data_IF_861091671871
#
_entry.id   IF_861091671871
#
_cell.length_a   1.000
_cell.length_b   1.000
_cell.length_c   1.000
_cell.angle_alpha   90.00
_cell.angle_beta   90.00
_cell.angle_gamma   90.00
#
_symmetry.space_group_name_H-M   'P 1'
#
loop_
_entity.id
_entity.type
_entity.pdbx_description
1 polymer ?
#
# COMPACT_ATOMS: atom_id res chain seq x y z
N UNK A 1 -29.53 12.61 -16.20
CA UNK A 1 -29.23 13.87 -15.52
C UNK A 1 -28.72 14.98 -16.57
N UNK A 2 -28.20 14.57 -17.98
CA UNK A 2 -27.78 15.65 -19.13
C UNK A 2 -28.85 15.24 -20.00
N UNK A 3 -29.93 14.49 -20.22
CA UNK A 3 -31.59 14.13 -20.74
C UNK A 3 -32.34 15.33 -20.01
N UNK A 4 -32.56 15.31 -18.75
CA UNK A 4 -33.37 16.62 -17.96
C UNK A 4 -32.68 17.52 -17.77
N UNK A 5 -31.74 18.06 -17.93
CA UNK A 5 -31.49 19.34 -17.77
C UNK A 5 -30.66 20.02 -19.52
N UNK A 6 -30.75 18.90 -20.23
CA UNK A 6 -30.45 19.18 -21.58
C UNK A 6 -29.13 20.49 -22.06
N UNK A 7 -28.28 19.94 -21.16
CA UNK A 7 -27.06 20.27 -20.91
C UNK A 7 -26.06 18.77 -21.61
N UNK A 8 -25.21 18.90 -22.36
CA UNK A 8 -24.11 18.33 -22.74
C UNK A 8 -23.61 17.00 -21.10
N UNK A 9 -23.26 16.00 -21.79
CA UNK A 9 -22.36 15.34 -20.85
C UNK A 9 -21.05 16.03 -19.99
N UNK A 10 -20.52 16.45 -21.09
CA UNK A 10 -19.28 17.01 -20.25
C UNK A 10 -19.52 17.89 -19.50
N UNK A 11 -20.07 18.81 -19.56
CA UNK A 11 -20.50 20.17 -18.49
C UNK A 11 -21.35 19.85 -17.50
N UNK A 12 -22.00 18.62 -17.26
CA UNK A 12 -22.36 17.83 -15.58
C UNK A 12 -21.38 16.76 -15.33
N UNK A 13 -20.51 16.34 -15.85
CA UNK A 13 -19.22 15.92 -15.08
C UNK A 13 -18.37 16.29 -14.92
N UNK A 14 -18.13 17.22 -13.27
CA UNK A 14 -17.27 17.82 -12.86
C UNK A 14 -16.00 16.39 -11.80
N UNK A 15 -15.24 17.06 -12.48
CA UNK A 15 -13.82 16.27 -11.27
C UNK A 15 -14.37 15.50 -9.98
N UNK A 16 -13.83 14.30 -10.17
CA UNK A 16 -13.60 13.14 -9.09
C UNK A 16 -14.89 13.51 -7.96
N UNK A 17 -14.24 14.33 -7.28
CA UNK A 17 -15.19 14.83 -6.36
C UNK A 17 -16.73 15.71 -5.95
N UNK A 18 -16.84 16.34 -7.42
CA UNK A 18 -17.71 17.47 -7.67
C UNK A 18 -18.99 16.46 -8.43
N UNK A 19 -18.33 15.05 -8.78
CA UNK A 19 -19.18 13.94 -9.60
C UNK A 19 -19.75 13.27 -8.26
N UNK A 20 -19.16 12.87 -7.04
CA UNK A 20 -20.17 12.49 -6.39
C UNK A 20 -20.81 12.89 -4.78
N UNK A 21 -20.20 14.19 -4.77
CA UNK A 21 -20.97 15.15 -4.16
C UNK A 21 -21.90 16.22 -4.28
N UNK A 22 -22.23 16.51 -5.62
CA UNK A 22 -22.77 17.35 -6.42
C UNK A 22 -23.35 16.92 -7.22
N UNK A 23 -23.45 16.47 -8.07
CA UNK A 23 -24.10 15.64 -9.43
C UNK A 23 -24.89 14.43 -9.28
N UNK A 24 -24.50 13.38 -8.10
CA UNK A 24 -25.24 12.70 -7.92
C UNK A 24 -26.40 12.62 -7.13
N UNK A 25 -25.86 13.68 -5.77
CA UNK A 25 -26.71 13.72 -4.95
C UNK A 25 -28.61 14.59 -5.75
N UNK A 26 -27.50 15.98 -6.88
CA UNK A 26 -28.72 16.18 -7.49
C UNK A 26 -29.54 15.36 -8.65
N UNK A 27 -28.67 14.43 -9.09
CA UNK A 27 -29.48 13.34 -9.73
C UNK A 27 -30.52 12.12 -8.81
N UNK A 28 -30.29 12.36 -7.51
CA UNK A 28 -30.84 11.38 -6.80
C UNK A 28 -32.32 12.07 -6.12
N UNK A 29 -32.19 13.50 -6.04
CA UNK A 29 -32.71 14.48 -5.68
C UNK A 29 -34.38 14.09 -6.48
N UNK A 30 -33.82 13.83 -7.89
CA UNK A 30 -35.13 13.52 -9.04
C UNK A 30 -35.65 12.59 -9.18
N UNK A 31 -35.60 11.15 -7.60
CA UNK A 31 -36.03 10.17 -8.02
C UNK A 31 -37.34 9.82 -6.99
N UNK A 32 -38.59 9.22 -7.53
CA UNK A 32 -39.49 8.99 -6.44
C UNK A 32 -38.39 8.40 -4.68
N UNK A 33 -39.09 8.81 -4.18
CA UNK A 33 -38.50 8.18 -2.40
C UNK A 33 -37.10 8.87 -2.81
N UNK A 34 -36.71 9.46 -2.52
CA UNK A 34 -35.35 10.35 -3.09
C UNK A 34 -34.76 10.19 -1.59
N UNK A 35 -35.30 10.17 -0.16
CA UNK A 35 -34.26 10.02 0.90
C UNK A 35 -34.07 8.50 1.28
N UNK A 36 -34.78 7.64 0.69
CA UNK A 36 -34.02 6.36 0.65
C UNK A 36 -32.39 6.05 0.05
N UNK A 37 -33.23 6.69 -1.09
CA UNK A 37 -31.76 6.49 -2.77
C UNK A 37 -30.57 6.91 -1.77
N UNK A 38 -31.32 8.81 -1.23
CA UNK A 38 -29.81 9.36 -0.43
C UNK A 38 -29.05 8.24 0.74
N UNK A 39 -29.86 7.99 1.30
CA UNK A 39 -29.10 7.31 2.48
C UNK A 39 -28.31 6.33 1.62
N UNK A 40 -28.81 5.14 1.01
CA UNK A 40 -28.25 4.16 0.41
C UNK A 40 -26.90 4.37 -0.20
N UNK A 41 -26.68 5.54 -0.65
CA UNK A 41 -26.29 6.14 -1.53
C UNK A 41 -24.71 6.48 -1.21
N UNK A 42 -25.13 7.46 0.45
CA UNK A 42 -23.80 7.85 1.12
C UNK A 42 -23.69 6.64 1.66
N UNK A 43 -24.45 5.78 2.69
CA UNK A 43 -24.33 4.64 3.07
C UNK A 43 -22.69 3.93 2.68
N UNK A 44 -23.18 3.36 0.84
CA UNK A 44 -21.84 2.88 0.32
C UNK A 44 -20.78 3.63 0.28
N UNK A 45 -20.95 4.85 -0.07
CA UNK A 45 -19.57 5.78 0.07
C UNK A 45 -18.51 5.29 0.97
N UNK A 46 -19.67 5.47 2.50
CA UNK A 46 -18.86 5.62 3.95
C UNK A 46 -18.36 4.16 3.91
N UNK A 47 -19.03 2.93 3.50
CA UNK A 47 -18.34 1.47 3.82
C UNK A 47 -17.02 1.55 2.69
N UNK A 48 -17.36 2.09 1.41
CA UNK A 48 -16.02 1.88 0.48
C UNK A 48 -15.19 2.78 1.22
N UNK A 49 -14.91 4.14 1.76
CA UNK A 49 -14.34 4.61 2.69
C UNK A 49 -13.63 3.84 3.69
N UNK A 50 -14.41 2.58 4.65
CA UNK A 50 -13.95 2.30 6.03
C UNK A 50 -13.37 1.29 5.80
N UNK A 51 -13.66 0.12 4.52
CA UNK A 51 -12.67 -0.85 4.45
C UNK A 51 -11.75 -0.54 3.63
N UNK A 52 -11.39 0.43 3.12
CA UNK A 52 -10.23 1.28 2.50
C UNK A 52 -8.92 1.39 3.75
N UNK A 53 -9.65 2.31 4.64
CA UNK A 53 -9.16 2.80 5.97
C UNK A 53 -8.84 1.94 6.83
N UNK A 54 -9.41 0.74 7.23
CA UNK A 54 -9.00 -0.66 8.14
C UNK A 54 -7.61 -1.42 7.18
N UNK A 55 -7.59 -1.20 5.75
CA UNK A 55 -6.73 -2.20 5.48
C UNK A 55 -5.45 -1.21 5.87
N UNK A 56 -5.30 -0.12 5.33
CA UNK A 56 -4.25 1.07 5.55
C UNK A 56 -3.75 0.86 7.17
N UNK A 57 -4.59 1.22 8.12
CA UNK A 57 -3.81 0.63 9.30
C UNK A 57 -4.18 -0.35 9.57
N UNK A 58 -4.35 -1.48 9.42
CA UNK A 58 -3.79 -2.80 9.60
C UNK A 58 -2.11 -2.92 8.74
N UNK A 59 -2.13 -2.57 7.89
CA UNK A 59 -1.37 -2.78 6.78
C UNK A 59 0.14 -2.22 7.60
N UNK A 60 -0.30 -1.04 8.17
CA UNK A 60 1.15 0.30 9.26
C UNK A 60 1.23 -0.58 10.28
N UNK A 61 -0.12 -0.78 10.94
CA UNK A 61 0.37 -1.44 12.61
C UNK A 61 1.20 -2.42 12.41
N UNK A 62 1.05 -3.97 11.39
CA UNK A 62 1.83 -4.85 11.62
C UNK A 62 3.03 -4.53 10.89
N UNK A 63 3.38 -3.73 10.11
CA UNK A 63 4.64 -3.43 9.02
C UNK A 63 5.34 -2.83 10.60
N UNK A 64 4.68 -2.17 11.68
CA UNK A 64 5.24 -1.44 12.59
C UNK A 64 5.66 -3.20 13.85
N UNK A 65 4.58 -3.82 14.46
CA UNK A 65 4.89 -4.98 14.83
C UNK A 65 5.76 -6.02 14.22
N UNK A 66 6.03 -6.32 13.26
CA UNK A 66 7.37 -7.02 12.70
C UNK A 66 8.51 -6.69 12.49
N UNK A 67 8.53 -5.02 13.06
CA UNK A 67 9.71 -4.78 13.44
C UNK A 67 10.01 -4.78 14.07
N UNK A 68 9.81 -4.48 15.37
CA UNK A 68 9.69 -4.66 16.90
C UNK A 68 9.00 -5.88 17.73
N UNK A 69 8.97 -7.29 17.04
CA UNK A 69 8.24 -8.17 17.91
C UNK A 69 8.18 -8.59 19.25
N UNK A 70 9.24 -8.38 19.98
CA UNK A 70 9.27 -8.54 21.67
C UNK A 70 8.41 -7.41 22.33
N UNK A 71 8.42 -6.70 21.81
CA UNK A 71 7.79 -5.21 22.59
C UNK A 71 6.74 -4.95 22.51
N UNK A 72 6.37 -5.19 20.91
CA UNK A 72 4.71 -4.55 20.33
C UNK A 72 3.67 -5.45 20.61
N UNK A 73 4.19 -6.81 20.31
CA UNK A 73 2.89 -8.19 19.72
C UNK A 73 1.95 -7.71 21.22
N UNK A 74 2.69 -7.69 22.58
CA UNK A 74 1.64 -7.66 24.03
C UNK A 74 1.10 -6.69 24.00
N UNK A 75 1.08 -5.36 22.69
CA UNK A 75 0.77 -4.02 23.21
C UNK A 75 -0.04 -3.34 21.74
N UNK A 76 -0.55 -4.42 20.96
CA UNK A 76 -1.09 -4.52 19.73
C UNK A 76 -2.29 -3.40 20.03
N UNK A 77 -3.18 -3.31 20.40
CA UNK A 77 -4.38 -2.46 20.61
C UNK A 77 -4.16 -1.13 20.68
N UNK A 78 -3.10 -0.92 21.97
CA UNK A 78 -2.52 0.13 22.07
C UNK A 78 -1.85 0.71 20.94
N UNK A 79 -0.94 0.26 20.53
CA UNK A 79 -0.44 1.01 19.35
C UNK A 79 -1.66 1.19 17.50
N UNK A 80 -2.31 0.43 17.70
CA UNK A 80 -3.30 0.81 16.80
C UNK A 80 -4.20 2.37 17.42
N UNK A 81 -4.64 2.33 18.64
CA UNK A 81 -5.33 3.46 19.22
C UNK A 81 -3.97 4.67 19.46
N UNK A 82 -3.04 4.75 19.27
CA UNK A 82 -2.12 5.88 19.04
C UNK A 82 -1.99 6.27 17.87
N UNK A 83 -1.89 4.97 16.56
CA UNK A 83 -2.16 4.89 14.98
C UNK A 83 -2.90 6.20 14.84
N UNK A 84 -4.06 5.92 15.54
CA UNK A 84 -5.13 6.49 14.72
C UNK A 84 -5.51 7.85 15.68
N UNK A 85 -4.80 7.73 16.29
CA UNK A 85 -4.79 9.70 17.12
C UNK A 85 -3.51 10.52 16.22
N UNK A 86 -2.58 10.08 16.17
CA UNK A 86 -2.09 10.45 15.16
C UNK A 86 -2.47 10.99 13.58
N UNK A 87 -2.84 9.88 12.78
CA UNK A 87 -3.77 9.75 11.92
C UNK A 87 -4.79 11.13 11.86
N UNK A 88 -5.18 10.93 13.17
CA UNK A 88 -6.93 12.20 13.06
C UNK A 88 -6.19 13.55 13.49
N UNK A 89 -4.80 13.44 14.14
CA UNK A 89 -4.40 14.70 14.35
C UNK A 89 -3.80 15.18 12.55
N UNK A 90 -3.17 14.63 12.37
CA UNK A 90 -2.59 14.66 10.91
C UNK A 90 -3.95 15.06 9.72
N UNK A 91 -4.78 14.70 9.61
CA UNK A 91 -6.11 14.30 8.81
C UNK A 91 -6.91 15.62 9.34
N UNK A 92 -6.80 16.69 10.56
CA UNK A 92 -7.06 17.61 10.54
C UNK A 92 -7.27 18.75 9.79
N UNK A 93 -6.18 18.84 9.18
CA UNK A 93 -5.50 19.78 8.32
C UNK A 93 -6.44 19.98 7.14
N UNK A 94 -7.13 18.73 7.00
CA UNK A 94 -7.65 18.14 5.35
C UNK A 94 -9.75 18.39 5.83
N UNK A 95 -9.64 19.20 6.93
CA UNK A 95 -10.71 19.76 7.81
C UNK A 95 -11.17 21.19 7.92
N UNK A 96 -10.38 21.71 7.32
CA UNK A 96 -10.39 23.44 7.57
C UNK A 96 -10.98 23.64 6.10
N UNK A 97 -11.48 24.99 6.36
CA UNK A 97 -12.02 25.85 5.14
C UNK A 97 -11.47 25.57 4.11
N UNK A 98 -9.98 25.76 3.81
CA UNK A 98 -8.86 25.57 2.99
C UNK A 98 -8.70 24.02 2.48
N UNK A 99 -9.54 23.21 3.36
CA UNK A 99 -9.02 21.26 3.37
C UNK A 99 -9.36 20.83 2.08
N UNK A 100 -9.95 21.31 1.05
CA UNK A 100 -10.17 20.68 -0.14
C UNK A 100 -8.90 20.79 -1.31
N UNK A 101 -8.54 22.14 -1.46
CA UNK A 101 -6.95 22.06 -1.59
C UNK A 101 -6.27 21.23 -0.72
N UNK A 102 -6.22 21.05 0.28
CA UNK A 102 -5.09 20.23 0.83
C UNK A 102 -5.14 18.74 -0.18
N UNK A 103 -6.68 18.41 0.44
CA UNK A 103 -6.97 17.02 -0.21
C UNK A 103 -6.85 16.92 -1.94
N UNK A 104 -7.16 17.38 -2.53
CA UNK A 104 -6.59 17.75 -4.11
C UNK A 104 -5.01 17.89 -4.00
N UNK A 105 -4.32 18.31 -3.41
CA UNK A 105 -2.78 18.82 -3.21
C UNK A 105 -2.17 17.33 -3.11
N UNK A 106 -2.63 16.47 -1.83
CA UNK A 106 -2.17 15.28 -1.89
C UNK A 106 -2.48 14.07 -2.75
N UNK A 107 -3.76 14.17 -3.09
CA UNK A 107 -4.25 13.34 -4.04
C UNK A 107 -3.06 13.03 -5.21
N UNK A 108 -3.57 14.60 -5.70
CA UNK A 108 -2.60 14.29 -7.19
C UNK A 108 -0.88 13.79 -6.91
N UNK A 109 -0.63 14.55 -5.91
CA UNK A 109 1.21 14.54 -5.77
C UNK A 109 1.31 13.14 -4.88
N UNK A 110 0.79 12.05 -3.64
CA UNK A 110 1.05 11.34 -3.23
C UNK A 110 0.49 10.45 -3.67
N UNK A 111 -0.94 10.22 -4.08
CA UNK A 111 -1.50 9.10 -4.68
C UNK A 111 -1.62 8.94 -6.18
N UNK A 112 -0.82 9.96 -7.13
CA UNK A 112 -0.63 9.87 -8.40
C UNK A 112 0.38 9.44 -8.33
N UNK A 113 1.76 10.71 -8.37
CA UNK A 113 2.80 10.43 -8.82
C UNK A 113 3.53 8.96 -7.88
N UNK A 114 3.59 9.94 -6.03
CA UNK A 114 4.30 9.17 -5.27
C UNK A 114 4.17 7.78 -5.45
N UNK A 115 2.90 7.12 -5.55
CA UNK A 115 2.83 5.62 -5.55
C UNK A 115 3.51 4.95 -7.29
N UNK A 116 3.18 5.69 -8.27
CA UNK A 116 3.66 5.43 -9.50
C UNK A 116 5.61 5.27 -9.22
N UNK A 117 6.01 6.19 -8.50
CA UNK A 117 7.44 6.29 -8.40
C UNK A 117 7.87 4.87 -7.01
N UNK A 118 7.10 4.31 -5.98
CA UNK A 118 7.17 3.68 -5.00
C UNK A 118 6.84 2.38 -6.51
N UNK A 119 6.01 1.82 -6.82
CA UNK A 119 6.00 1.02 -7.51
C UNK A 119 6.91 0.65 -8.60
N UNK A 120 7.73 1.42 -9.39
CA UNK A 120 8.55 1.21 -10.16
C UNK A 120 10.24 0.36 -9.25
N UNK A 121 10.38 1.53 -8.33
CA UNK A 121 11.12 0.99 -7.31
C UNK A 121 11.13 -0.60 -7.04
N UNK A 122 9.98 -0.78 -6.24
CA UNK A 122 9.44 -2.04 -5.44
C UNK A 122 9.72 -3.10 -7.09
N UNK A 123 9.09 -2.56 -8.57
CA UNK A 123 9.50 -3.85 -9.47
C UNK A 123 10.80 -4.17 -9.73
N UNK A 124 11.63 -2.81 -9.83
CA UNK A 124 12.85 -3.22 -9.71
C UNK A 124 13.91 -3.71 -9.01
N UNK A 125 12.93 -3.74 -7.57
CA UNK A 125 14.09 -4.44 -6.60
C UNK A 125 13.53 -5.77 -6.15
N UNK A 126 12.34 -5.97 -6.60
CA UNK A 126 12.24 -7.73 -6.61
C UNK A 126 12.44 -8.31 -7.87
N UNK A 127 13.05 -7.89 -8.93
CA UNK A 127 13.11 -8.21 -10.08
C UNK A 127 14.58 -8.48 -10.38
N UNK A 128 15.39 -7.28 -9.89
CA UNK A 128 16.70 -7.12 -10.38
C UNK A 128 17.57 -7.76 -9.10
N UNK A 129 17.25 -6.82 -7.80
CA UNK A 129 17.90 -6.85 -6.79
C UNK A 129 18.21 -7.94 -5.84
N UNK A 130 16.91 -8.51 -5.85
CA UNK A 130 16.34 -10.20 -4.88
C UNK A 130 16.98 -11.14 -6.04
N UNK A 131 16.43 -10.59 -7.13
CA UNK A 131 16.27 -11.74 -8.62
C UNK A 131 14.83 -12.64 -9.14
N UNK A 132 14.79 -12.27 -10.25
CA UNK A 132 13.48 -13.08 -10.81
C UNK A 132 13.23 -14.64 -10.60
N UNK A 133 14.68 -15.07 -10.77
CA UNK A 133 14.42 -16.76 -10.58
C UNK A 133 14.17 -16.73 -9.32
N UNK A 134 15.32 -16.55 -8.22
CA UNK A 134 14.98 -16.64 -7.23
C UNK A 134 13.43 -16.32 -6.48
N UNK A 135 12.41 -15.35 -7.12
CA UNK A 135 10.96 -15.35 -6.50
C UNK A 135 10.30 -16.12 -7.24
N UNK A 136 10.15 -16.86 -8.35
CA UNK A 136 9.49 -17.60 -8.79
C UNK A 136 9.85 -18.81 -8.69
N UNK A 137 11.11 -19.03 -8.37
CA UNK A 137 11.41 -20.65 -6.78
C UNK A 137 10.66 -20.22 -5.79
N UNK A 138 10.60 -19.16 -4.73
CA UNK A 138 10.05 -18.84 -3.91
C UNK A 138 8.37 -19.14 -3.59
N UNK A 139 7.84 -18.80 -5.29
CA UNK A 139 6.23 -18.93 -5.47
C UNK A 139 6.12 -20.19 -5.60
N UNK A 140 7.47 -21.44 -6.38
CA UNK A 140 7.15 -22.39 -6.27
C UNK A 140 6.92 -23.43 -5.19
N UNK A 141 7.86 -23.24 -4.38
CA UNK A 141 7.56 -23.61 -3.14
C UNK A 141 6.87 -23.63 -2.22
N UNK A 142 5.48 -22.05 -2.63
CA UNK A 142 4.34 -21.71 -1.29
C UNK A 142 3.06 -22.75 -2.77
N UNK A 143 3.29 -22.30 -3.85
CA UNK A 143 1.97 -23.07 -4.62
C UNK A 143 2.36 -24.71 -5.63
N UNK A 144 3.59 -24.74 -5.22
CA UNK A 144 4.00 -25.91 -6.08
C UNK A 144 4.22 -25.72 -7.38
N UNK A 145 4.81 -27.23 -8.20
CA UNK A 145 5.27 -26.92 -9.50
C UNK A 145 4.31 -26.47 -10.70
N UNK A 146 4.66 -25.71 -11.50
CA UNK A 146 3.45 -25.11 -12.54
C UNK A 146 3.87 -25.44 -13.71
N UNK A 147 3.00 -25.47 -14.61
CA UNK A 147 3.65 -25.75 -16.42
C UNK A 147 4.61 -24.83 -16.80
N UNK A 148 5.26 -24.66 -17.59
CA UNK A 148 6.37 -24.16 -18.49
C UNK A 148 5.64 -22.81 -18.90
N UNK A 149 4.34 -22.80 -19.41
CA UNK A 149 3.48 -21.78 -20.01
C UNK A 149 3.45 -20.42 -19.05
N UNK A 150 2.53 -21.41 -17.83
CA UNK A 150 2.79 -20.79 -16.97
C UNK A 150 3.76 -19.50 -16.69
N UNK A 151 5.03 -20.20 -16.13
CA UNK A 151 6.13 -19.46 -15.87
C UNK A 151 6.47 -18.53 -17.36
N UNK A 152 6.70 -18.53 -18.16
CA UNK A 152 6.61 -17.89 -19.15
C UNK A 152 5.75 -16.43 -18.99
N UNK A 153 4.56 -16.72 -18.60
CA UNK A 153 3.46 -15.45 -18.78
C UNK A 153 3.87 -14.57 -17.98
N UNK A 154 4.11 -15.35 -16.55
CA UNK A 154 4.42 -14.42 -15.38
C UNK A 154 5.69 -13.89 -15.24
N UNK A 155 6.68 -14.21 -16.16
CA UNK A 155 8.14 -13.67 -16.64
C UNK A 155 7.91 -12.61 -17.17
N UNK A 156 7.20 -12.96 -18.57
CA UNK A 156 6.67 -11.84 -19.31
C UNK A 156 6.20 -10.73 -18.72
N UNK A 157 5.23 -10.51 -17.77
CA UNK A 157 4.51 -9.43 -17.20
C UNK A 157 5.54 -9.00 -16.16
N UNK A 158 6.55 -9.30 -15.07
CA UNK A 158 7.09 -9.04 -14.29
C UNK A 158 8.25 -8.47 -15.08
N UNK A 159 9.18 -8.87 -15.59
CA UNK A 159 9.89 -8.44 -16.22
C UNK A 159 10.23 -6.94 -17.48
N UNK A 160 9.08 -7.44 -18.27
CA UNK A 160 8.97 -6.65 -19.65
C UNK A 160 7.19 -6.27 -19.00
N UNK A 161 6.24 -6.65 -19.30
CA UNK A 161 5.10 -5.87 -19.23
C UNK A 161 4.77 -4.70 -18.14
N UNK A 162 5.16 -5.68 -16.78
CA UNK A 162 4.32 -3.96 -16.06
C UNK A 162 5.86 -3.12 -15.87
N UNK A 163 7.03 -3.13 -15.93
CA UNK A 163 8.30 -2.40 -15.78
C UNK A 163 7.81 -0.94 -16.84
N UNK A 164 8.04 -1.59 -18.22
CA UNK A 164 7.24 -0.61 -18.95
C UNK A 164 6.32 0.10 -19.00
N UNK A 165 5.24 -0.63 -19.08
CA UNK A 165 3.70 0.15 -18.45
C UNK A 165 3.78 0.77 -17.30
N UNK A 166 4.52 1.21 -16.06
CA UNK A 166 4.63 1.72 -15.41
C UNK A 166 5.58 2.93 -15.82
N UNK A 167 6.78 2.44 -16.27
CA UNK A 167 7.52 3.25 -16.84
C UNK A 167 6.56 4.32 -18.14
N UNK A 168 6.02 3.88 -18.79
CA UNK A 168 5.57 4.28 -19.71
C UNK A 168 4.22 5.74 -19.50
N UNK A 169 3.64 5.25 -18.31
CA UNK A 169 2.50 5.82 -17.45
C UNK A 169 3.04 6.72 -16.81
N UNK A 170 4.61 6.85 -15.75
CA UNK A 170 5.21 7.92 -15.33
C UNK A 170 5.94 8.86 -16.42
N UNK A 171 6.43 8.14 -17.01
CA UNK A 171 7.05 9.55 -18.54
C UNK A 171 5.77 10.51 -18.90
N UNK A 172 4.55 9.39 -19.84
CA UNK A 172 3.87 10.56 -20.26
C UNK A 172 3.12 11.27 -19.15
N UNK A 173 2.97 10.62 -17.62
CA UNK A 173 1.90 11.65 -16.58
C UNK A 173 3.01 12.73 -16.05
N UNK A 174 4.05 12.64 -15.94
CA UNK A 174 5.53 13.98 -16.30
C UNK A 174 5.46 14.87 -17.73
N UNK A 175 5.60 14.33 -18.77
CA UNK A 175 5.46 14.91 -20.11
C UNK A 175 4.09 15.76 -19.99
N UNK A 176 3.14 15.33 -19.66
CA UNK A 176 2.09 16.21 -19.58
C UNK A 176 1.84 16.64 -18.20
N UNK A 177 2.55 17.25 -17.59
CA UNK A 177 2.20 17.87 -16.12
C UNK A 177 1.63 19.39 -16.79
N UNK A 178 1.17 19.38 -15.89
CA UNK A 178 0.10 20.80 -15.63
C UNK A 178 -0.27 21.45 -14.36
N UNK A 179 0.65 22.69 -14.06
CA UNK A 179 0.44 23.14 -12.38
C UNK A 179 -1.59 22.70 -12.42
N UNK A 180 -1.78 22.28 -11.08
CA UNK A 180 -3.05 22.31 -11.12
C UNK A 180 -3.77 23.47 -10.75
N UNK A 181 -4.74 23.46 -10.96
CA UNK A 181 -5.76 24.50 -11.27
C UNK A 181 -7.18 23.83 -10.36
N UNK A 182 -7.70 24.65 -9.26
CA UNK A 182 -8.84 24.58 -8.74
C UNK A 182 -10.22 25.05 -9.29
N UNK A 183 -10.71 24.32 -9.89
CA UNK A 183 -11.99 24.71 -10.40
C UNK A 183 -11.58 26.26 -11.57
N UNK A 184 -10.84 26.03 -12.81
CA UNK A 184 -10.54 26.20 -13.77
C UNK A 184 -10.00 28.28 -14.04
N UNK A 185 -10.21 28.91 -12.50
CA UNK A 185 -10.01 29.79 -12.58
C UNK A 185 -8.64 30.69 -11.68
N UNK A 186 -8.36 29.96 -10.76
CA UNK A 186 -6.80 30.36 -9.96
C UNK A 186 -6.07 29.31 -10.27
N UNK A 187 -4.69 29.23 -10.57
CA UNK A 187 -3.38 28.22 -9.95
C UNK A 187 -3.11 28.12 -9.51
N UNK A 188 -3.24 26.83 -9.04
CA UNK A 188 -2.32 27.39 -7.53
C UNK A 188 -0.85 27.60 -7.08
N UNK A 189 -0.84 28.14 -6.14
CA UNK A 189 0.34 29.10 -5.85
C UNK A 189 1.63 28.22 -6.35
N UNK A 190 3.04 28.65 -6.37
CA UNK A 190 3.70 28.34 -6.80
C UNK A 190 4.92 27.43 -5.33
N UNK A 191 4.42 28.14 -3.88
CA UNK A 191 4.78 27.39 -2.92
C UNK A 191 4.07 26.41 -2.78
N UNK A 192 2.58 25.49 -3.65
CA UNK A 192 1.59 24.89 -3.51
C UNK A 192 2.38 23.35 -3.97
N UNK A 193 2.60 23.44 -5.25
CA UNK A 193 3.60 22.70 -5.93
C UNK A 193 4.80 22.23 -5.26
N UNK A 194 6.01 23.33 -5.01
CA UNK A 194 6.66 23.05 -4.03
C UNK A 194 6.62 21.95 -3.19
N UNK A 195 5.64 22.32 -2.40
CA UNK A 195 4.65 21.25 -1.00
C UNK A 195 4.92 19.82 -1.63
N UNK A 196 3.96 19.99 -3.09
CA UNK A 196 3.90 18.70 -3.91
C UNK A 196 4.88 17.71 -3.68
N UNK A 197 6.00 18.75 -4.49
CA UNK A 197 7.59 17.61 -4.72
C UNK A 197 7.95 17.52 -3.30
N UNK A 198 8.03 18.35 -2.06
CA UNK A 198 8.15 17.81 -0.98
C UNK A 198 7.49 16.57 -0.29
N UNK A 199 6.18 15.79 -0.59
CA UNK A 199 5.59 15.04 0.04
C UNK A 199 6.23 14.13 -0.91
N UNK A 200 6.25 13.85 -2.01
CA UNK A 200 6.96 12.81 -3.32
C UNK A 200 8.37 12.80 -2.16
N UNK A 201 9.45 13.80 -2.64
CA UNK A 201 10.64 13.63 -2.29
C UNK A 201 10.82 12.60 -0.60
N UNK A 202 9.79 13.48 0.53
CA UNK A 202 10.12 12.74 1.74
C UNK A 202 9.59 11.48 1.67
N UNK A 203 8.34 10.47 1.12
CA UNK A 203 8.57 9.81 0.86
C UNK A 203 9.97 8.46 0.64
N UNK A 204 10.07 9.38 -1.01
CA UNK A 204 11.46 8.24 -1.61
C UNK A 204 12.30 8.32 -0.72
N UNK A 205 12.96 9.65 -0.07
CA UNK A 205 13.87 9.64 0.35
C UNK A 205 13.98 8.26 1.66
N UNK A 206 12.96 7.75 2.13
CA UNK A 206 13.44 6.88 3.03
C UNK A 206 14.15 5.33 2.64
N UNK A 207 13.76 5.40 1.33
CA UNK A 207 14.20 4.30 0.17
C UNK A 207 16.00 4.36 0.66
N UNK A 208 16.60 5.15 0.23
CA UNK A 208 17.85 5.43 0.10
C UNK A 208 18.61 5.37 1.66
N UNK A 209 17.92 6.01 2.22
CA UNK A 209 18.22 6.05 3.53
C UNK A 209 18.64 4.93 4.13
N UNK A 210 17.62 3.94 4.24
CA UNK A 210 17.70 2.61 4.31
C UNK A 210 18.55 1.76 3.37
N UNK A 211 18.79 1.89 2.57
CA UNK A 211 20.06 1.66 1.77
C UNK A 211 21.50 1.52 2.27
N UNK A 212 21.21 3.13 2.30
CA UNK A 212 22.62 3.56 2.99
C UNK A 212 23.39 2.92 4.57
N UNK A 213 22.05 2.96 5.06
CA UNK A 213 22.16 2.25 6.65
C UNK A 213 22.42 1.10 6.68
N UNK A 214 21.84 0.11 5.61
CA UNK A 214 22.09 -1.21 5.25
C UNK A 214 23.50 -1.61 4.46
N UNK A 215 24.21 -0.69 4.08
CA UNK A 215 25.43 -0.44 3.44
C UNK A 215 26.58 -0.61 4.46
N UNK A 216 26.17 0.50 5.67
CA UNK A 216 26.82 0.80 6.64
C UNK A 216 26.95 -0.18 7.98
N UNK A 217 26.34 -1.35 8.36
CA UNK A 217 26.05 -2.47 8.63
C UNK A 217 26.78 -3.32 8.11
N UNK A 218 26.49 -3.45 6.57
CA UNK A 218 27.82 -4.41 5.80
C UNK A 218 29.00 -4.01 5.68
N UNK A 219 29.60 -3.04 5.83
CA UNK A 219 31.06 -2.83 5.95
C UNK A 219 31.02 -2.49 4.33
N UNK A 220 30.14 -1.69 3.88
CA UNK A 220 30.05 -1.01 2.33
C UNK A 220 29.83 -1.55 0.90
N UNK A 221 29.64 -3.15 1.84
CA UNK A 221 29.64 -4.47 0.40
C UNK A 221 28.39 -4.17 -0.10
N UNK A 222 28.35 -3.98 -1.54
CA UNK A 222 27.05 -3.41 -2.14
C UNK A 222 26.29 -4.99 -2.20
N UNK A 223 27.26 -6.29 -2.45
CA UNK A 223 26.39 -7.59 -2.92
C UNK A 223 26.09 -8.19 -1.27
N UNK A 224 26.71 -8.24 -0.24
CA UNK A 224 25.84 -8.52 1.05
C UNK A 224 24.43 -7.39 1.68
N UNK A 225 24.90 -6.38 1.51
CA UNK A 225 23.63 -5.16 1.35
C UNK A 225 22.80 -5.69 0.34
N UNK A 226 22.55 -6.01 -0.64
CA UNK A 226 21.73 -6.98 -1.67
C UNK A 226 21.36 -8.13 -1.43
N UNK A 227 22.46 -9.29 -0.66
CA UNK A 227 21.76 -10.41 -0.37
C UNK A 227 20.51 -10.59 0.96
N UNK A 228 19.54 -11.66 0.34
CA UNK A 228 18.90 -11.64 1.26
C UNK A 228 19.37 -12.20 3.35
N UNK A 229 18.28 -11.71 4.00
CA UNK A 229 19.43 -12.21 5.71
C UNK A 229 19.19 -13.45 5.68
N UNK A 230 20.35 -13.81 6.23
CA UNK A 230 20.45 -15.15 7.00
C UNK A 230 19.84 -15.92 7.80
N UNK A 231 18.57 -15.66 7.82
CA UNK A 231 17.38 -16.30 8.64
C UNK A 231 16.15 -15.93 7.39
N UNK A 232 16.06 -15.25 6.67
CA UNK A 232 15.47 -15.38 5.26
C UNK A 232 14.52 -16.96 5.27
N UNK A 233 13.64 -16.78 4.65
CA UNK A 233 12.56 -17.78 4.54
C UNK A 233 11.96 -18.30 5.05
N UNK A 234 10.57 -19.59 5.28
CA UNK A 234 9.59 -19.69 5.62
C UNK A 234 10.33 -19.96 7.58
N UNK A 235 8.91 -19.01 7.80
CA UNK A 235 9.25 -18.94 9.35
C UNK A 235 8.90 -20.67 9.80
N UNK A 236 7.88 -21.28 9.70
CA UNK A 236 7.83 -22.41 10.27
C UNK A 236 8.65 -22.92 9.10
N UNK A 237 9.43 -24.16 10.44
CA UNK A 237 10.78 -25.39 10.08
C UNK A 237 9.91 -26.14 9.20
N UNK A 238 8.34 -26.54 9.00
CA UNK A 238 7.61 -27.56 8.18
C UNK A 238 7.52 -27.15 6.98
N UNK A 239 8.07 -25.55 6.37
CA UNK A 239 7.73 -24.87 5.37
C UNK A 239 8.76 -24.90 4.37
N UNK A 240 10.02 -25.14 5.43
CA UNK A 240 11.48 -24.82 4.93
C UNK A 240 11.55 -26.27 3.89
N UNK A 241 11.76 -25.67 2.07
CA UNK A 241 11.73 -26.75 1.61
C UNK A 241 13.68 -27.18 1.22
N UNK A 242 14.07 -28.03 0.70
CA UNK A 242 15.69 -28.45 0.62
C UNK A 242 15.92 -26.90 0.25
N UNK A 243 16.21 -26.19 -0.02
CA UNK A 243 16.84 -25.34 -0.38
C UNK A 243 16.53 -23.90 1.05
N UNK A 244 16.02 -24.26 1.67
CA UNK A 244 16.05 -23.11 3.16
C UNK A 244 16.53 -24.43 4.20
N UNK A 245 16.59 -25.45 4.18
CA UNK A 245 17.10 -26.61 5.27
C UNK A 245 18.22 -25.78 6.19
N UNK A 246 19.49 -25.42 5.96
CA UNK A 246 20.17 -25.26 6.45
C UNK A 246 20.13 -23.23 6.90
N UNK A 247 19.27 -22.95 6.61
CA UNK A 247 19.03 -21.33 7.40
C UNK A 247 18.74 -21.52 8.78
N UNK A 248 19.74 -20.28 9.30
CA UNK A 248 19.66 -20.14 10.79
C UNK A 248 17.73 -19.92 11.18
N UNK A 249 17.47 -20.32 12.27
CA UNK A 249 16.40 -19.70 13.06
C UNK A 249 16.08 -18.63 13.27
N UNK A 250 14.82 -17.90 12.99
CA UNK A 250 14.56 -16.29 13.70
C UNK A 250 14.79 -16.42 14.93
N UNK A 251 15.61 -15.76 16.00
CA UNK A 251 15.50 -15.59 16.97
C UNK A 251 14.19 -16.40 17.99
N UNK A 252 13.08 -15.40 17.69
CA UNK A 252 11.94 -15.18 18.19
C UNK A 252 11.56 -17.24 18.33
N UNK A 253 11.35 -17.49 16.87
CA UNK A 253 10.82 -19.02 16.35
C UNK A 253 11.63 -20.26 17.71
N UNK A 254 12.87 -19.66 18.23
CA UNK A 254 13.59 -20.42 19.38
C UNK A 254 13.14 -19.78 20.35
N UNK A 255 12.57 -18.52 21.04
CA UNK A 255 12.46 -18.41 22.27
C UNK A 255 10.94 -18.83 22.19
N UNK A 256 9.76 -18.47 21.50
CA UNK A 256 8.63 -19.11 21.43
C UNK A 256 8.27 -20.86 21.49
N UNK A 257 9.51 -21.26 20.97
CA UNK A 257 9.55 -22.56 21.13
C UNK A 257 9.80 -23.07 22.57
N UNK A 258 11.24 -22.40 23.05
CA UNK A 258 11.70 -22.37 24.47
C UNK A 258 10.18 -22.59 25.85
N UNK A 259 9.48 -20.84 24.99
CA UNK A 259 8.26 -20.82 26.20
C UNK A 259 6.99 -21.60 25.99
N UNK A 260 7.01 -22.26 24.90
CA UNK A 260 6.10 -23.53 24.84
C UNK A 260 6.65 -24.61 25.13
N UNK A 261 8.32 -24.76 25.62
CA UNK A 261 8.62 -26.19 26.08
C UNK A 261 8.65 -25.79 27.77
N UNK A 262 8.33 -24.90 28.63
CA UNK A 262 8.29 -24.42 29.88
C UNK A 262 7.11 -24.24 30.05
N UNK A 263 6.18 -24.37 29.49
CA UNK A 263 4.67 -24.29 29.71
C UNK A 263 4.04 -22.95 30.31
N UNK A 264 4.47 -21.60 30.38
CA UNK A 264 4.33 -20.38 30.74
C UNK A 264 3.68 -19.60 29.62
N UNK A 265 2.76 -20.34 28.81
CA UNK A 265 1.80 -19.73 27.95
C UNK A 265 0.47 -19.94 28.80
N UNK A 266 -0.03 -18.36 28.76
CA UNK A 266 -1.72 -17.87 29.19
C UNK A 266 -1.92 -18.41 27.81
N UNK A 267 -3.25 -18.93 27.84
CA UNK A 267 -4.30 -19.12 26.51
C UNK A 267 -4.95 -18.14 26.10
N UNK A 268 -4.06 -17.38 24.93
CA UNK A 268 -4.99 -16.47 24.51
C UNK A 268 -4.50 -16.55 23.06
N UNK A 269 -3.71 -17.79 22.54
CA UNK A 269 -3.79 -18.43 20.83
C UNK A 269 -4.88 -18.92 20.48
N UNK A 270 -6.06 -18.59 20.69
CA UNK A 270 -6.90 -19.37 19.59
C UNK A 270 -6.46 -19.84 18.46
N UNK A 271 -6.13 -20.82 18.12
CA UNK A 271 -5.57 -21.32 16.81
C UNK A 271 -6.88 -21.31 16.27
N UNK A 272 -7.52 -20.39 15.93
CA UNK A 272 -8.18 -20.07 14.53
C UNK A 272 -8.50 -20.08 13.03
N UNK A 273 -7.53 -20.01 12.80
CA UNK A 273 -6.86 -20.13 10.92
C UNK A 273 -6.18 -21.64 10.83
N UNK A 274 -6.14 -22.38 11.46
CA UNK A 274 -5.42 -24.13 10.72
C UNK A 274 -6.77 -24.75 10.84
N UNK A 275 -8.15 -23.82 9.95
CA UNK A 275 -8.83 -24.73 9.27
C UNK A 275 -9.02 -25.57 8.16
N UNK A 276 -9.01 -26.77 8.59
CA UNK A 276 -8.84 -27.83 7.21
C UNK A 276 -8.95 -27.44 6.19
N UNK A 277 -8.32 -27.51 5.27
CA UNK A 277 -9.35 -27.85 3.75
C UNK A 277 -8.14 -29.05 2.87
N UNK A 278 -8.22 -30.42 3.74
CA UNK A 278 -8.12 -31.56 2.61
C UNK A 278 -9.50 -31.70 1.86
N UNK A 279 -9.01 -31.09 0.51
CA UNK A 279 -9.46 -32.21 -0.59
C UNK A 279 -9.02 -31.93 -1.79
#
# INVERSE_FOLDING_TARGET
MAFKLGKPVNEVVQSSFGLAFVVYPEAIAKLPISPLWAILFFLMLFTLGLDSQFTILETVSTAIIDTFPRQLRNRRWQLMLILSIIMFLLGLVCVTDAGIYWVDLIDHYAAGWGLLFVAVMELFGVSYIYGGNRFIEDIEMMIGKKNWWFWFYWRACWFFISPLLLIAILVWSLVTFEPMKYSDKRPFPAFATTIGWLIIASALMVIPIFAVVAMAKNKWSIYKASSPASDWGPYLKQFRGSRYADMEEPVEAVEIAKDRQNGTDNPTFEDDDVGQTKL
#
